data_IF_219358044769
#
_entry.id   IF_219358044769
#
_cell.length_a   1.000
_cell.length_b   1.000
_cell.length_c   1.000
_cell.angle_alpha   90.00
_cell.angle_beta   90.00
_cell.angle_gamma   90.00
#
_symmetry.space_group_name_H-M   'P 1'
#
loop_
_entity.id
_entity.type
_entity.pdbx_description
1 polymer ?
#
# COMPACT_ATOMS: atom_id res chain seq x y z
N UNK A 1 -4.27 0.79 9.10
CA UNK A 1 -2.91 1.87 8.46
C UNK A 1 -1.98 1.50 7.30
N UNK A 2 -0.77 0.21 8.66
CA UNK A 2 0.18 -0.06 7.96
C UNK A 2 -0.83 -1.88 6.91
N UNK A 3 -1.11 -2.29 7.60
CA UNK A 3 -1.65 -3.18 7.08
C UNK A 3 -2.24 -3.09 5.29
N UNK A 4 -2.99 -1.76 5.26
CA UNK A 4 -3.30 -1.62 3.65
C UNK A 4 -2.40 -1.12 2.86
N UNK A 5 -1.11 -0.73 3.59
CA UNK A 5 0.54 -0.65 3.12
C UNK A 5 1.34 -2.04 3.06
N UNK A 6 1.01 -2.98 3.87
CA UNK A 6 1.43 -4.40 3.95
C UNK A 6 0.98 -4.75 2.19
N UNK A 7 -0.81 -4.99 2.15
CA UNK A 7 -1.18 -5.02 1.08
C UNK A 7 -0.67 -4.73 -0.34
N UNK A 8 -0.27 -3.60 -0.33
CA UNK A 8 0.21 -2.78 -1.61
C UNK A 8 1.64 -2.85 -1.84
N UNK A 9 2.29 -4.14 -0.60
CA UNK A 9 3.95 -4.45 -1.28
C UNK A 9 3.65 -5.35 -2.60
N UNK A 10 2.65 -6.51 -2.62
CA UNK A 10 2.34 -7.28 -3.68
C UNK A 10 2.26 -6.41 -4.93
N UNK A 11 1.73 -5.29 -5.05
CA UNK A 11 2.04 -4.29 -6.40
C UNK A 11 3.10 -3.57 -6.49
N UNK A 12 4.01 -3.17 -5.09
CA UNK A 12 4.91 -2.15 -5.20
C UNK A 12 6.26 -3.05 -4.20
N UNK A 13 6.90 -3.61 -4.50
CA UNK A 13 7.92 -3.97 -3.65
C UNK A 13 9.21 -3.23 -3.07
N UNK A 14 9.49 -1.87 -4.28
CA UNK A 14 10.21 -1.03 -3.86
C UNK A 14 10.04 -0.33 -2.90
N UNK A 15 8.59 -0.28 -2.11
CA UNK A 15 8.35 0.30 -0.45
C UNK A 15 8.83 -1.11 0.49
N UNK A 16 9.12 -2.09 -0.35
CA UNK A 16 8.95 -2.72 1.14
C UNK A 16 9.80 -2.79 2.55
N UNK A 17 11.16 -2.63 2.00
CA UNK A 17 11.77 -2.24 2.98
C UNK A 17 11.40 -0.75 4.44
N UNK A 18 10.67 -0.06 3.98
CA UNK A 18 10.48 1.02 4.70
C UNK A 18 9.21 0.33 4.98
N UNK A 19 8.66 0.20 4.86
CA UNK A 19 7.01 -0.07 5.20
C UNK A 19 7.13 -1.51 6.47
N UNK A 20 8.07 -2.09 5.68
CA UNK A 20 8.22 -3.17 6.77
C UNK A 20 9.14 -2.92 7.96
N UNK A 21 10.07 -1.90 8.31
CA UNK A 21 10.61 -0.71 9.36
C UNK A 21 9.61 0.00 9.99
N UNK A 22 8.62 0.43 9.22
CA UNK A 22 7.66 0.92 10.11
C UNK A 22 7.04 0.77 10.57
N UNK A 23 6.58 -0.65 10.66
CA UNK A 23 5.49 -1.64 11.25
C UNK A 23 6.28 -2.52 12.00
N UNK A 24 7.51 -2.63 12.55
CA UNK A 24 8.27 -2.80 14.03
C UNK A 24 8.14 -1.33 14.61
N UNK A 25 7.32 -0.31 14.52
CA UNK A 25 7.59 0.52 15.65
C UNK A 25 6.22 0.91 15.65
N UNK A 26 5.65 0.30 14.89
CA UNK A 26 4.10 0.19 15.22
C UNK A 26 3.39 0.50 16.91
N UNK A 27 3.99 -0.65 17.35
CA UNK A 27 3.91 -0.88 19.03
C UNK A 27 3.85 0.68 19.52
N UNK A 28 4.85 1.26 19.46
CA UNK A 28 4.73 2.56 20.25
C UNK A 28 5.32 3.35 19.31
N UNK A 29 4.92 4.10 18.38
CA UNK A 29 5.45 5.05 17.40
C UNK A 29 5.90 6.46 17.81
N UNK A 30 6.95 6.66 17.51
CA UNK A 30 7.14 8.22 17.81
C UNK A 30 7.49 8.90 16.80
N UNK A 31 7.93 10.30 17.35
CA UNK A 31 7.23 11.46 15.78
C UNK A 31 8.29 11.11 14.74
N UNK A 32 9.67 10.35 14.62
CA UNK A 32 9.77 10.07 13.65
C UNK A 32 9.74 9.31 12.77
N UNK A 33 8.60 8.19 13.78
CA UNK A 33 8.20 7.04 12.97
C UNK A 33 6.97 7.87 11.84
N UNK A 34 6.63 8.06 12.93
CA UNK A 34 5.24 8.80 12.04
C UNK A 34 5.35 10.07 10.91
N UNK A 35 6.41 10.57 11.06
CA UNK A 35 6.92 11.11 9.94
C UNK A 35 7.94 10.34 8.62
N UNK A 36 8.24 9.17 8.99
CA UNK A 36 8.78 8.07 7.93
C UNK A 36 7.38 7.57 7.00
N UNK A 37 6.11 7.30 8.06
CA UNK A 37 4.84 6.85 7.33
C UNK A 37 4.19 8.04 6.85
N UNK A 38 4.13 9.28 6.94
CA UNK A 38 3.78 9.86 6.07
C UNK A 38 4.31 10.45 5.25
N UNK A 39 6.23 10.09 4.75
CA UNK A 39 6.91 10.18 4.02
C UNK A 39 6.55 8.69 2.58
N UNK A 40 6.19 8.07 3.60
CA UNK A 40 5.69 7.00 2.06
C UNK A 40 4.47 7.15 1.60
N UNK A 41 3.29 7.27 2.38
CA UNK A 41 2.26 7.90 2.03
C UNK A 41 2.19 9.02 0.92
N UNK A 42 3.19 10.01 1.19
CA UNK A 42 3.74 10.97 0.17
C UNK A 42 3.98 10.74 -1.09
N UNK A 43 4.86 9.25 -0.97
CA UNK A 43 5.39 8.99 -2.18
C UNK A 43 4.34 7.87 -3.19
N UNK A 44 3.52 7.43 -2.28
CA UNK A 44 2.41 6.17 -2.69
C UNK A 44 1.64 7.61 -3.74
N UNK A 45 1.03 8.92 -2.95
CA UNK A 45 0.33 9.69 -3.73
C UNK A 45 1.19 10.33 -5.15
N UNK A 46 2.33 10.47 -4.85
CA UNK A 46 3.06 11.05 -6.46
C UNK A 46 3.04 9.87 -7.37
N UNK A 47 3.52 8.73 -7.20
CA UNK A 47 3.50 7.74 -7.59
C UNK A 47 2.76 7.10 -8.57
N UNK A 48 1.10 7.44 -7.84
CA UNK A 48 0.02 6.36 -8.38
C UNK A 48 -0.25 5.89 -10.19
N UNK A 49 0.46 6.18 -10.69
CA UNK A 49 0.96 6.25 -12.11
C UNK A 49 1.75 5.09 -12.40
N UNK A 50 2.62 4.63 -11.34
CA UNK A 50 4.19 3.57 -11.49
C UNK A 50 3.70 2.07 -10.77
N UNK A 51 2.46 1.74 -11.14
CA UNK A 51 2.25 0.63 -10.90
C UNK A 51 2.38 -0.95 -11.54
N UNK A 52 2.48 -1.92 -11.11
CA UNK A 52 2.38 -2.76 -11.77
C UNK A 52 0.57 -3.34 -11.94
N UNK A 53 0.57 -3.40 -13.71
CA UNK A 53 -0.89 -3.36 -14.08
C UNK A 53 -0.54 -4.56 -14.82
N UNK A 54 -1.30 -5.90 -14.42
CA UNK A 54 -1.67 -6.95 -14.90
C UNK A 54 -2.95 -6.50 -15.92
N UNK A 55 -2.13 -6.58 -17.09
CA UNK A 55 -3.20 -6.69 -18.45
C UNK A 55 -2.93 -8.40 -18.71
N UNK A 56 -4.69 -8.07 -18.97
CA UNK A 56 -5.11 -9.88 -19.38
C UNK A 56 -5.05 -9.70 -20.88
N UNK A 57 -4.10 -10.57 -21.79
CA UNK A 57 -4.43 -11.16 -23.21
C UNK A 57 -5.69 -11.35 -23.75
N UNK A 58 -6.69 -11.97 -22.69
CA UNK A 58 -7.41 -12.51 -23.48
C UNK A 58 -8.90 -12.06 -23.02
N UNK A 59 -9.60 -11.60 -23.78
CA UNK A 59 -10.67 -10.73 -23.37
C UNK A 59 -12.26 -11.27 -22.87
N UNK A 60 -11.54 -12.77 -22.41
CA UNK A 60 -12.81 -13.56 -21.87
C UNK A 60 -13.55 -13.42 -20.28
N UNK A 61 -12.38 -13.25 -19.20
CA UNK A 61 -13.01 -14.12 -17.39
C UNK A 61 -11.78 -13.09 -16.57
N UNK A 62 -11.50 -11.82 -17.05
CA UNK A 62 -11.35 -10.62 -15.69
C UNK A 62 -11.93 -10.73 -15.21
N UNK A 63 -13.03 -11.12 -14.58
CA UNK A 63 -14.22 -10.70 -13.45
C UNK A 63 -13.39 -9.20 -12.56
N UNK A 64 -13.18 -8.46 -12.59
CA UNK A 64 -12.83 -7.64 -11.49
C UNK A 64 -13.53 -7.26 -10.56
N UNK A 65 -12.93 -8.42 -9.78
CA UNK A 65 -14.03 -8.30 -7.88
C UNK A 65 -13.31 -7.04 -6.98
N UNK A 66 -13.72 -6.21 -7.22
CA UNK A 66 -13.57 -5.41 -5.87
C UNK A 66 -14.20 -5.06 -4.51
N UNK A 67 -13.28 -5.37 -3.67
CA UNK A 67 -13.55 -5.57 -1.94
C UNK A 67 -13.54 -3.85 -1.62
N UNK A 68 -14.77 -3.57 -1.00
CA UNK A 68 -14.91 -2.04 -0.42
C UNK A 68 -15.35 -2.73 1.21
N UNK A 69 -14.64 -2.23 2.02
CA UNK A 69 -14.80 -2.08 3.93
C UNK A 69 -15.46 -0.93 3.65
N UNK A 70 -16.76 -1.37 4.31
CA UNK A 70 -17.39 -0.19 4.77
C UNK A 70 -17.44 0.13 6.48
N UNK A 71 -16.64 1.29 6.61
CA UNK A 71 -16.53 1.67 8.19
C UNK A 71 -17.93 2.18 8.65
N UNK A 72 -19.18 1.54 8.74
CA UNK A 72 -20.34 2.34 9.21
C UNK A 72 -20.30 2.80 10.68
N UNK A 73 -20.20 4.20 10.81
CA UNK A 73 -20.32 4.97 12.15
C UNK A 73 -21.38 4.95 12.70
#
# INVERSE_FOLDING_TARGET
>A
MLGCLMYLLATRPDMTFSVCLAARYMERPTELHVAAVKRILRYLKGNLVFGIMYKCKTYGDLMMQGWTDSDYA
#
